data_IF_718376913310
#
_entry.id   IF_718376913310
#
_cell.length_a   1.000
_cell.length_b   1.000
_cell.length_c   1.000
_cell.angle_alpha   90.00
_cell.angle_beta   90.00
_cell.angle_gamma   90.00
#
_symmetry.space_group_name_H-M   'P 1'
#
loop_
_entity.id
_entity.type
_entity.pdbx_description
1 polymer ?
#
# COMPACT_ATOMS: atom_id res chain seq x y z
N UNK A 1 -4.18 13.51 30.60
CA UNK A 1 -2.45 12.56 30.68
C UNK A 1 -1.74 13.27 29.61
N UNK A 2 -0.32 13.49 29.90
CA UNK A 2 0.65 13.85 28.79
C UNK A 2 0.75 13.19 27.54
N UNK A 3 0.88 14.16 26.85
CA UNK A 3 1.32 13.87 24.96
C UNK A 3 2.49 12.86 24.95
N UNK A 4 2.02 11.85 24.35
CA UNK A 4 3.04 10.53 24.17
C UNK A 4 3.91 10.87 22.87
N UNK A 5 3.19 11.16 21.88
CA UNK A 5 3.96 11.41 20.80
C UNK A 5 4.30 12.30 20.23
N UNK A 6 5.04 12.49 19.25
CA UNK A 6 6.30 13.49 19.08
C UNK A 6 6.69 13.38 17.27
N UNK A 7 5.29 13.22 16.78
CA UNK A 7 5.71 12.44 15.10
C UNK A 7 6.60 13.29 14.29
N UNK A 8 7.05 12.52 12.85
CA UNK A 8 7.62 13.04 12.17
C UNK A 8 6.96 11.95 10.64
N UNK A 9 7.05 12.94 10.12
CA UNK A 9 6.54 13.42 8.50
C UNK A 9 8.01 12.38 7.90
N UNK A 10 7.32 11.46 6.88
CA UNK A 10 8.19 10.95 5.91
C UNK A 10 7.03 10.94 4.24
N UNK A 11 8.07 11.22 3.40
CA UNK A 11 7.57 11.47 2.31
C UNK A 11 7.98 10.36 1.30
N UNK A 12 7.49 10.12 0.67
CA UNK A 12 8.04 9.36 -0.94
C UNK A 12 7.20 9.62 -2.06
N UNK A 13 8.06 9.80 -3.55
CA UNK A 13 7.26 9.48 -4.63
C UNK A 13 7.40 8.19 -5.46
N UNK A 14 6.67 7.79 -6.64
CA UNK A 14 6.76 7.18 -7.29
C UNK A 14 6.63 7.84 -8.87
N UNK A 15 7.84 7.18 -9.58
CA UNK A 15 7.50 7.60 -11.18
C UNK A 15 7.86 6.17 -11.84
N UNK A 16 7.47 6.38 -12.95
CA UNK A 16 8.31 5.51 -14.07
C UNK A 16 8.63 5.93 -15.62
N UNK A 17 9.41 6.62 -15.02
CA UNK A 17 10.66 7.40 -15.58
C UNK A 17 11.67 5.82 -16.47
N UNK A 18 11.45 5.78 -17.82
CA UNK A 18 11.91 4.67 -17.75
C UNK A 18 13.56 4.84 -17.59
N UNK A 19 14.42 5.43 -17.56
CA UNK A 19 15.89 5.91 -17.30
C UNK A 19 16.30 5.78 -16.02
N UNK A 20 15.25 6.04 -14.85
CA UNK A 20 15.60 5.39 -14.00
C UNK A 20 14.91 3.86 -13.70
N UNK A 21 14.07 3.45 -14.17
CA UNK A 21 13.82 2.27 -14.01
C UNK A 21 14.79 1.48 -14.68
N UNK A 22 15.78 1.74 -15.78
CA UNK A 22 16.39 1.26 -15.97
C UNK A 22 17.98 1.15 -15.33
N UNK A 23 17.54 2.38 -14.64
CA UNK A 23 19.55 2.29 -14.24
C UNK A 23 19.07 1.72 -12.65
N UNK A 24 17.78 1.71 -12.17
CA UNK A 24 17.48 0.49 -11.19
C UNK A 24 17.38 -0.82 -11.11
N UNK A 25 16.84 -1.28 -12.88
CA UNK A 25 17.45 -2.75 -13.12
C UNK A 25 16.43 -3.63 -12.21
N UNK A 26 15.37 -3.18 -11.76
CA UNK A 26 14.29 -4.54 -10.70
C UNK A 26 15.35 -4.39 -9.47
N UNK A 27 16.50 -4.16 -8.78
CA UNK A 27 17.32 -3.41 -7.41
C UNK A 27 16.86 -2.89 -6.63
N UNK A 28 16.87 -2.65 -5.72
CA UNK A 28 16.54 -2.18 -4.39
C UNK A 28 17.98 -1.57 -4.15
N UNK A 29 17.49 0.26 -4.12
CA UNK A 29 18.87 0.48 -4.08
C UNK A 29 18.89 1.51 -2.63
N UNK A 30 20.24 1.53 -1.73
CA UNK A 30 20.01 2.39 -0.05
C UNK A 30 21.27 3.17 -1.08
N UNK A 31 21.25 4.53 -0.52
CA UNK A 31 21.90 5.43 -0.77
C UNK A 31 22.16 6.27 0.38
N UNK A 32 23.07 6.74 0.82
CA UNK A 32 23.62 8.35 1.68
C UNK A 32 23.39 9.03 0.97
N UNK A 33 22.38 10.37 1.20
CA UNK A 33 21.93 11.51 0.04
C UNK A 33 23.96 12.31 0.99
N UNK A 34 23.71 14.01 0.01
CA UNK A 34 24.88 14.67 0.48
C UNK A 34 24.76 15.03 2.00
N UNK A 35 23.63 14.92 2.89
CA UNK A 35 23.36 15.65 3.84
C UNK A 35 23.34 14.38 4.87
N UNK A 36 24.20 13.14 4.31
CA UNK A 36 24.20 12.34 5.37
C UNK A 36 22.83 10.94 5.87
N UNK A 37 21.57 11.47 5.14
CA UNK A 37 20.32 11.35 5.31
C UNK A 37 20.30 9.69 4.44
N UNK A 38 19.82 8.56 5.02
CA UNK A 38 19.69 7.28 4.25
C UNK A 38 18.47 7.48 3.45
N UNK A 39 18.56 6.82 1.90
CA UNK A 39 17.82 6.86 0.65
C UNK A 39 17.17 5.91 0.45
N UNK A 40 15.89 5.19 0.18
CA UNK A 40 15.68 4.15 -0.55
C UNK A 40 15.56 4.41 -1.48
N UNK A 41 15.85 3.89 -3.04
CA UNK A 41 15.40 3.94 -4.42
C UNK A 41 14.75 2.67 -4.80
N UNK A 42 13.29 1.63 -4.69
CA UNK A 42 12.50 0.63 -4.73
C UNK A 42 12.10 0.30 -5.84
N UNK A 43 11.86 -0.37 -6.80
CA UNK A 43 11.25 -0.88 -7.58
C UNK A 43 9.84 -1.11 -6.93
N UNK A 44 9.11 -0.41 -7.37
CA UNK A 44 7.62 -0.90 -7.20
C UNK A 44 6.50 -0.91 -8.57
N UNK A 45 5.35 -1.79 -8.13
CA UNK A 45 4.16 -1.08 -9.49
C UNK A 45 4.61 -0.76 -10.91
N UNK A 46 5.81 -1.84 -11.18
CA UNK A 46 6.45 -1.41 -12.75
C UNK A 46 7.05 -0.10 -12.78
N UNK A 47 7.23 0.85 -11.63
CA UNK A 47 7.74 1.93 -12.05
C UNK A 47 8.96 2.00 -10.72
N UNK A 48 9.59 2.83 -10.24
CA UNK A 48 10.38 3.60 -8.81
C UNK A 48 9.77 4.28 -7.75
N UNK A 49 9.85 3.56 -6.48
CA UNK A 49 9.34 4.34 -5.58
C UNK A 49 10.27 5.26 -4.29
N UNK A 50 10.71 6.89 -4.60
CA UNK A 50 11.80 7.30 -3.82
C UNK A 50 11.58 7.75 -2.40
N UNK A 51 12.24 7.07 -1.12
CA UNK A 51 11.67 8.16 -0.27
C UNK A 51 13.42 7.70 0.83
N UNK A 52 13.13 8.54 1.97
CA UNK A 52 12.11 9.20 2.71
C UNK A 52 12.45 10.48 3.33
N UNK A 53 11.67 11.19 2.95
CA UNK A 53 12.23 12.33 4.49
C UNK A 53 11.99 12.30 5.44
N UNK A 54 12.32 12.98 6.74
CA UNK A 54 12.64 12.59 8.03
C UNK A 54 11.98 14.84 8.43
N UNK A 55 10.71 14.85 8.67
CA UNK A 55 10.15 16.38 9.49
C UNK A 55 10.18 16.32 10.41
N UNK A 56 9.36 17.39 11.07
CA UNK A 56 8.44 16.94 12.87
C UNK A 56 7.37 17.90 11.63
N UNK A 57 6.12 17.31 12.53
CA UNK A 57 4.92 16.90 12.32
C UNK A 57 4.15 17.40 12.79
N UNK A 58 3.59 18.71 13.38
CA UNK A 58 2.23 19.10 14.10
C UNK A 58 0.83 19.14 13.33
N UNK A 59 0.02 18.69 13.95
CA UNK A 59 -1.20 18.83 13.39
C UNK A 59 -1.70 17.28 13.49
N UNK A 60 -2.93 17.04 12.84
CA UNK A 60 -3.40 15.64 12.61
C UNK A 60 -3.05 15.09 11.63
N UNK A 61 -2.07 13.45 11.67
CA UNK A 61 -1.88 12.62 11.19
C UNK A 61 -2.81 12.22 9.84
N UNK A 62 -3.67 12.09 10.20
CA UNK A 62 -4.58 11.68 8.48
C UNK A 62 -4.40 12.84 7.56
N UNK A 63 -4.14 14.19 7.98
CA UNK A 63 -3.81 14.91 6.89
C UNK A 63 -2.76 15.33 6.69
N UNK A 64 -1.81 14.30 7.16
CA UNK A 64 -0.60 14.32 6.43
C UNK A 64 0.25 14.39 4.82
N UNK A 65 0.54 15.42 3.95
CA UNK A 65 0.60 15.13 2.63
C UNK A 65 2.08 15.28 2.36
N UNK A 66 2.53 14.94 1.72
CA UNK A 66 4.06 15.45 0.82
C UNK A 66 4.56 16.96 0.68
N UNK A 67 5.15 17.56 1.31
CA UNK A 67 5.18 19.17 0.98
C UNK A 67 5.86 19.29 -0.45
N UNK A 68 5.87 20.64 -0.98
CA UNK A 68 6.78 21.15 -2.56
C UNK A 68 8.09 20.71 -1.91
N UNK A 69 8.58 21.13 -0.81
CA UNK A 69 10.21 21.06 -0.33
C UNK A 69 10.58 19.67 0.01
N UNK A 70 10.01 18.81 0.55
CA UNK A 70 10.25 17.17 0.67
C UNK A 70 10.32 16.97 -0.83
N UNK A 71 8.86 16.84 -1.70
CA UNK A 71 9.16 16.26 -3.24
C UNK A 71 10.56 16.66 -3.96
N UNK A 72 10.62 18.11 -3.92
CA UNK A 72 12.21 18.99 -4.37
C UNK A 72 13.05 18.06 -4.18
N UNK A 73 13.52 18.04 -2.17
CA UNK A 73 14.42 17.30 -1.95
C UNK A 73 14.59 15.76 -2.29
N UNK A 74 13.79 15.18 -2.68
CA UNK A 74 14.09 13.68 -3.30
C UNK A 74 14.25 14.02 -4.88
N UNK A 75 13.87 15.03 -5.79
CA UNK A 75 14.28 14.83 -7.18
C UNK A 75 15.67 15.10 -7.18
N UNK A 76 16.26 16.21 -6.25
CA UNK A 76 17.39 16.65 -6.38
C UNK A 76 18.44 15.61 -5.74
N UNK A 77 18.29 14.81 -4.49
CA UNK A 77 18.78 13.87 -4.36
C UNK A 77 18.94 12.33 -5.18
N UNK A 78 17.60 12.40 -6.30
CA UNK A 78 17.50 11.14 -7.10
C UNK A 78 18.38 11.44 -8.34
N UNK A 79 18.61 12.86 -8.55
CA UNK A 79 19.15 13.45 -9.91
C UNK A 79 20.80 13.00 -9.41
N UNK A 80 20.99 13.72 -7.98
CA UNK A 80 22.54 13.73 -7.81
C UNK A 80 23.05 12.43 -7.75
N UNK A 81 22.48 11.46 -7.18
CA UNK A 81 22.49 9.67 -7.44
C UNK A 81 22.32 9.11 -8.76
N UNK A 82 21.23 10.08 -9.99
CA UNK A 82 21.47 9.50 -11.01
C UNK A 82 21.13 10.64 -12.14
N UNK A 83 22.46 11.28 -12.54
CA UNK A 83 22.79 12.45 -12.99
C UNK A 83 22.38 12.07 -14.55
N UNK A 84 22.31 11.37 -15.22
CA UNK A 84 22.14 10.96 -16.87
C UNK A 84 20.00 10.71 -16.64
N UNK A 85 19.11 10.76 -15.48
CA UNK A 85 17.88 10.95 -15.27
C UNK A 85 17.05 12.13 -15.79
N UNK A 86 17.91 12.80 -15.01
CA UNK A 86 17.10 14.24 -15.63
C UNK A 86 15.54 14.74 -14.77
N UNK A 87 15.13 14.01 -13.68
CA UNK A 87 14.03 13.74 -13.28
C UNK A 87 13.81 15.38 -12.89
N UNK A 88 12.34 15.54 -13.51
CA UNK A 88 11.53 17.04 -12.90
C UNK A 88 10.16 16.49 -12.14
N UNK A 89 9.28 17.78 -11.70
CA UNK A 89 8.16 17.60 -10.86
C UNK A 89 7.10 16.72 -11.91
N UNK A 90 7.39 16.48 -13.08
CA UNK A 90 6.36 16.37 -14.40
C UNK A 90 6.67 14.71 -14.29
N UNK A 91 7.02 14.11 -13.95
CA UNK A 91 7.89 13.30 -13.92
C UNK A 91 7.60 12.17 -12.70
N UNK A 92 6.81 13.07 -11.76
CA UNK A 92 5.98 12.43 -10.49
C UNK A 92 4.68 12.01 -10.71
N UNK A 93 4.39 10.54 -10.58
CA UNK A 93 3.03 10.30 -10.97
C UNK A 93 2.09 10.41 -10.02
N UNK A 94 2.94 10.32 -8.67
CA UNK A 94 2.25 10.06 -7.76
C UNK A 94 2.94 10.29 -6.34
N UNK A 95 2.51 10.44 -5.06
CA UNK A 95 3.32 10.81 -4.01
C UNK A 95 2.50 10.30 -2.75
N UNK A 96 3.15 10.27 -1.64
CA UNK A 96 2.18 9.48 -0.73
C UNK A 96 3.37 10.02 1.05
N UNK A 97 2.75 10.59 2.40
CA UNK A 97 3.44 10.78 3.28
C UNK A 97 2.74 9.76 4.44
N UNK A 98 3.61 9.58 5.35
CA UNK A 98 3.20 9.16 6.85
C UNK A 98 3.76 9.83 7.95
N UNK A 99 3.16 10.20 9.00
CA UNK A 99 3.73 10.16 10.22
C UNK A 99 4.03 8.93 11.53
N UNK A 100 5.51 8.72 11.78
CA UNK A 100 5.77 8.02 12.48
C UNK A 100 5.77 8.52 13.75
N UNK A 101 4.84 7.32 14.32
CA UNK A 101 4.08 7.33 15.77
C UNK A 101 5.25 7.56 16.86
N UNK A 102 6.45 8.19 16.56
CA UNK A 102 7.19 8.29 17.68
C UNK A 102 7.46 8.97 18.92
N UNK A 103 7.80 8.92 20.10
CA UNK A 103 7.80 9.03 21.52
C UNK A 103 7.94 10.77 21.35
N UNK A 104 7.27 11.96 22.09
CA UNK A 104 7.30 12.85 22.04
C UNK A 104 9.16 13.39 22.71
N UNK A 105 9.66 14.29 22.00
CA UNK A 105 11.07 14.79 22.44
C UNK A 105 11.17 16.21 22.15
N UNK A 106 11.39 16.80 23.01
CA UNK A 106 11.59 18.11 22.83
C UNK A 106 13.15 18.14 21.94
N UNK A 107 13.83 17.55 21.78
CA UNK A 107 15.33 17.37 20.82
C UNK A 107 14.95 18.25 19.58
N UNK A 108 15.77 19.18 18.79
CA UNK A 108 15.40 19.85 17.71
C UNK A 108 15.63 18.97 16.08
N UNK A 109 16.64 18.22 16.29
CA UNK A 109 16.63 17.04 15.44
C UNK A 109 16.10 15.96 15.44
N UNK A 110 14.89 15.14 14.43
CA UNK A 110 14.41 14.54 14.46
C UNK A 110 14.86 12.89 14.34
N UNK A 111 16.17 13.03 14.03
CA UNK A 111 17.01 11.57 13.68
C UNK A 111 17.43 10.97 15.34
N UNK A 112 17.69 11.88 16.10
CA UNK A 112 17.93 12.00 17.54
C UNK A 112 16.61 10.81 18.41
N UNK A 113 15.67 11.39 17.76
CA UNK A 113 14.28 10.42 18.92
C UNK A 113 14.51 9.01 18.51
N UNK A 114 14.14 8.48 19.76
CA UNK A 114 14.04 6.72 19.62
C UNK A 114 12.91 6.42 18.79
N UNK A 115 13.43 5.26 17.75
CA UNK A 115 13.26 4.96 16.62
C UNK A 115 12.28 2.95 17.52
N UNK A 116 12.50 3.02 18.78
CA UNK A 116 12.13 1.83 19.59
C UNK A 116 10.48 2.20 19.76
N UNK A 117 9.72 0.65 20.37
CA UNK A 117 9.24 1.03 20.72
C UNK A 117 8.49 0.84 22.36
N UNK A 118 7.90 1.45 23.03
CA UNK A 118 7.37 1.08 24.64
C UNK A 118 6.04 1.04 24.59
N UNK A 119 6.09 0.30 25.95
CA UNK A 119 4.51 0.12 26.63
C UNK A 119 4.17 1.59 27.44
N UNK A 120 3.08 2.12 27.59
CA UNK A 120 2.78 3.16 28.45
C UNK A 120 1.41 2.95 29.14
N UNK A 121 1.44 2.27 30.28
CA UNK A 121 0.12 1.90 31.36
C UNK A 121 -0.15 2.98 32.08
N UNK A 122 -1.77 3.57 31.83
CA UNK A 122 -2.52 4.39 32.60
C UNK A 122 -3.35 3.27 32.94
N UNK A 123 -4.35 4.56 33.93
CA UNK A 123 -5.50 3.17 34.85
C UNK A 123 -6.81 4.34 34.09
N UNK A 124 -7.83 4.51 33.81
CA UNK A 124 -9.12 5.42 33.22
C UNK A 124 -10.28 4.41 33.89
N UNK A 125 -11.07 5.10 34.89
CA UNK A 125 -11.97 4.55 35.63
C UNK A 125 -11.57 3.22 36.32
N UNK A 126 -10.59 2.64 36.81
CA UNK A 126 -10.24 1.06 37.01
C UNK A 126 -9.84 0.50 36.16
N UNK A 127 -9.88 0.98 34.91
CA UNK A 127 -9.74 -0.24 33.40
C UNK A 127 -8.14 0.36 33.10
N UNK A 128 -7.04 -0.60 33.00
CA UNK A 128 -5.94 -0.74 32.71
C UNK A 128 -5.93 -0.18 30.92
N UNK A 129 -5.55 0.96 30.73
CA UNK A 129 -5.51 1.46 29.17
C UNK A 129 -3.80 1.43 28.91
N UNK A 130 -3.33 0.62 27.87
CA UNK A 130 -1.87 -0.37 27.54
C UNK A 130 -2.14 0.73 25.94
N UNK A 131 -0.85 2.08 26.29
CA UNK A 131 -0.52 2.86 25.56
C UNK A 131 0.56 2.29 24.24
N UNK A 132 0.45 1.77 22.87
CA UNK A 132 1.56 1.49 22.54
C UNK A 132 2.48 2.64 21.62
N UNK A 133 4.09 2.95 21.99
CA UNK A 133 3.72 4.18 21.53
C UNK A 133 5.69 3.52 20.57
N UNK A 134 5.84 4.36 19.27
CA UNK A 134 7.15 3.28 17.99
C UNK A 134 6.63 2.00 17.60
N UNK A 135 7.26 1.56 17.54
CA UNK A 135 6.95 0.64 16.75
C UNK A 135 7.52 0.45 15.02
N UNK A 136 7.70 -0.77 14.78
CA UNK A 136 8.64 -0.81 13.16
C UNK A 136 7.65 -2.46 12.43
N UNK A 137 7.08 -1.65 11.68
CA UNK A 137 6.61 -2.90 10.69
C UNK A 137 7.27 -4.29 10.97
N UNK A 138 8.44 -4.35 10.69
CA UNK A 138 9.19 -5.34 10.58
C UNK A 138 9.97 -6.01 12.36
N UNK A 139 9.40 -5.13 13.38
CA UNK A 139 9.14 -5.44 14.71
C UNK A 139 7.58 -5.87 15.31
N UNK A 140 6.88 -5.69 14.38
CA UNK A 140 4.92 -5.47 14.97
C UNK A 140 4.74 -6.75 15.26
N UNK A 141 5.04 -8.10 15.19
CA UNK A 141 5.34 -9.28 15.53
C UNK A 141 5.61 -9.61 17.15
N UNK A 142 6.60 -9.47 17.06
CA UNK A 142 7.24 -9.76 18.36
C UNK A 142 6.95 -8.46 19.47
N UNK A 143 6.45 -7.20 19.21
CA UNK A 143 6.30 -6.51 20.00
C UNK A 143 4.75 -6.63 20.53
N UNK A 144 3.70 -7.26 19.46
CA UNK A 144 2.62 -7.87 19.72
C UNK A 144 2.40 -9.31 20.57
N UNK A 145 4.05 -9.87 20.62
CA UNK A 145 3.82 -10.60 21.76
C UNK A 145 3.85 -10.16 23.14
N UNK A 146 5.12 -9.48 23.40
CA UNK A 146 4.97 -8.25 24.26
C UNK A 146 4.10 -7.76 25.23
N UNK A 147 2.97 -7.49 24.34
CA UNK A 147 1.78 -6.61 24.45
C UNK A 147 1.12 -7.85 24.93
N UNK A 148 0.79 -8.81 24.26
CA UNK A 148 -0.16 -9.77 24.23
C UNK A 148 0.29 -10.49 25.97
N UNK A 149 1.68 -10.32 26.15
CA UNK A 149 2.25 -11.29 27.60
C UNK A 149 1.69 -9.98 28.85
N UNK A 150 1.71 -8.81 28.95
CA UNK A 150 1.35 -7.69 29.37
C UNK A 150 -0.15 -7.78 30.06
N UNK A 151 -1.00 -8.12 28.69
CA UNK A 151 -2.27 -8.25 28.51
C UNK A 151 -2.41 -9.51 29.76
N UNK A 152 -2.21 -10.43 28.89
CA UNK A 152 -2.66 -12.02 29.75
C UNK A 152 -1.97 -11.84 31.35
N UNK A 153 -0.82 -11.53 31.48
CA UNK A 153 -0.48 -11.26 33.23
C UNK A 153 -1.58 -10.68 33.59
N UNK A 154 -2.07 -9.86 33.57
CA UNK A 154 -3.16 -8.68 33.98
C UNK A 154 -4.26 -9.64 34.10
N UNK A 155 -4.85 -10.34 33.21
CA UNK A 155 -6.23 -11.66 33.24
C UNK A 155 -5.72 -12.62 34.15
N UNK A 156 -4.40 -13.09 34.74
CA UNK A 156 -3.96 -13.77 35.21
C UNK A 156 -4.34 -15.19 34.29
N UNK A 157 -3.92 -15.25 32.47
CA UNK A 157 -3.84 -15.80 32.07
C UNK A 157 -2.53 -16.59 31.27
N UNK A 158 -2.14 -17.36 31.57
CA UNK A 158 -0.99 -18.13 31.06
C UNK A 158 -1.14 -18.61 29.62
N UNK A 159 -0.20 -17.81 28.97
CA UNK A 159 0.16 -17.96 27.29
C UNK A 159 0.55 -19.59 27.43
N UNK A 160 -0.21 -19.91 26.16
CA UNK A 160 -0.31 -21.69 25.96
C UNK A 160 1.32 -21.84 24.37
N UNK A 161 0.53 -20.23 23.59
CA UNK A 161 2.03 -20.59 22.10
C UNK A 161 2.61 -19.56 21.84
N UNK A 162 3.44 -19.33 20.89
CA UNK A 162 3.65 -18.12 20.56
C UNK A 162 3.22 -17.76 18.56
N UNK A 163 3.42 -16.74 18.22
CA UNK A 163 3.26 -16.16 17.00
C UNK A 163 4.09 -16.77 16.14
N UNK A 164 5.34 -17.40 16.19
CA UNK A 164 6.69 -17.14 15.60
C UNK A 164 6.24 -17.89 14.17
N UNK A 165 5.43 -19.25 14.54
CA UNK A 165 5.26 -20.29 13.20
C UNK A 165 3.98 -19.87 12.57
N UNK A 166 3.35 -19.15 13.28
CA UNK A 166 1.89 -18.86 12.88
C UNK A 166 1.92 -18.06 11.21
N UNK A 167 1.41 -18.43 10.06
CA UNK A 167 1.44 -18.41 8.93
C UNK A 167 0.55 -17.31 8.74
N UNK A 168 0.25 -16.29 7.82
CA UNK A 168 -0.70 -15.10 7.37
C UNK A 168 -1.36 -15.70 6.53
N UNK A 169 -3.17 -15.48 6.22
CA UNK A 169 -3.85 -16.19 5.13
C UNK A 169 -3.13 -15.83 3.91
N UNK A 170 -3.17 -16.21 2.91
CA UNK A 170 -2.16 -16.34 1.73
C UNK A 170 -0.75 -16.93 1.62
N UNK A 171 -0.37 -17.21 3.15
CA UNK A 171 1.00 -17.71 3.12
C UNK A 171 1.05 -19.07 3.32
N UNK A 172 -0.10 -19.85 3.36
CA UNK A 172 -0.14 -21.24 3.33
C UNK A 172 0.15 -22.32 2.30
N UNK A 173 0.91 -23.35 2.17
CA UNK A 173 1.80 -23.86 1.37
C UNK A 173 2.10 -22.76 0.21
N UNK A 174 2.86 -21.53 0.22
CA UNK A 174 3.40 -21.53 -0.77
C UNK A 174 4.32 -21.37 -1.70
N UNK A 175 3.95 -21.35 -2.69
CA UNK A 175 5.56 -22.64 -3.71
C UNK A 175 6.26 -21.75 -3.68
N UNK A 176 8.05 -22.60 -4.15
CA UNK A 176 9.07 -21.61 -4.17
C UNK A 176 8.74 -20.83 -5.71
N UNK A 177 9.81 -19.40 -5.78
CA UNK A 177 9.62 -18.94 -6.70
C UNK A 177 9.82 -19.51 -8.04
N UNK A 178 10.74 -20.37 -8.57
CA UNK A 178 10.22 -21.06 -9.41
C UNK A 178 9.79 -21.70 -10.06
N UNK A 179 8.58 -22.13 -9.03
CA UNK A 179 6.75 -23.40 -9.09
C UNK A 179 6.31 -22.06 -9.83
N UNK A 180 5.92 -20.84 -9.33
CA UNK A 180 4.89 -20.11 -9.57
C UNK A 180 4.25 -20.11 -11.10
N UNK A 181 5.10 -19.92 -11.78
CA UNK A 181 4.48 -19.92 -13.00
C UNK A 181 3.99 -21.47 -14.26
N UNK A 182 4.26 -22.02 -13.42
CA UNK A 182 3.82 -24.04 -13.24
C UNK A 182 2.19 -23.61 -12.66
N UNK A 183 2.46 -23.56 -11.19
CA UNK A 183 1.17 -23.24 -10.37
C UNK A 183 0.03 -22.03 -11.33
N UNK A 184 0.32 -20.81 -11.39
CA UNK A 184 -0.34 -19.50 -12.46
C UNK A 184 -1.05 -20.27 -13.14
N UNK A 185 0.10 -21.07 -14.37
CA UNK A 185 -0.47 -21.83 -15.60
C UNK A 185 -1.69 -22.83 -15.25
N UNK A 186 -1.20 -23.41 -14.35
CA UNK A 186 -2.58 -24.99 -14.13
C UNK A 186 -3.38 -24.44 -13.34
N UNK A 187 -3.45 -23.54 -12.85
CA UNK A 187 -5.15 -22.41 -12.28
C UNK A 187 -5.55 -21.92 -12.89
N UNK A 188 -4.66 -20.99 -14.11
CA UNK A 188 -5.45 -20.98 -15.42
C UNK A 188 -6.09 -21.30 -16.29
N UNK A 189 -5.55 -22.42 -16.65
CA UNK A 189 -6.19 -23.94 -17.32
C UNK A 189 -7.62 -24.20 -16.49
N UNK A 190 -7.30 -24.41 -15.43
CA UNK A 190 -8.59 -24.88 -14.47
C UNK A 190 -9.63 -24.35 -14.40
N UNK A 191 -9.43 -22.71 -14.56
CA UNK A 191 -10.61 -22.26 -14.03
C UNK A 191 -11.11 -21.19 -15.06
N UNK A 192 -10.43 -21.59 -16.51
CA UNK A 192 -10.84 -20.81 -17.29
C UNK A 192 -10.81 -19.03 -17.01
N UNK A 193 -8.91 -19.09 -16.74
CA UNK A 193 -8.53 -17.48 -16.23
C UNK A 193 -7.54 -17.49 -17.19
N UNK A 194 -6.91 -16.16 -17.48
CA UNK A 194 -5.31 -16.10 -18.30
C UNK A 194 -4.75 -16.24 -16.82
N UNK A 195 -3.38 -16.39 -17.37
CA UNK A 195 -2.22 -16.52 -16.53
C UNK A 195 -1.87 -14.98 -15.66
N UNK A 196 -2.04 -14.04 -16.76
CA UNK A 196 -1.86 -12.47 -16.16
C UNK A 196 -2.95 -12.21 -15.39
N UNK A 197 -4.05 -12.71 -15.40
CA UNK A 197 -5.59 -12.58 -14.59
C UNK A 197 -5.19 -13.35 -12.94
N UNK A 198 -4.75 -14.72 -12.91
CA UNK A 198 -4.16 -14.98 -11.95
C UNK A 198 -3.03 -14.98 -11.28
N UNK A 199 -1.84 -14.08 -11.72
CA UNK A 199 -0.48 -13.34 -10.91
C UNK A 199 -1.11 -12.27 -10.49
N UNK A 200 -2.33 -11.45 -11.15
CA UNK A 200 -2.80 -10.33 -10.91
C UNK A 200 -3.64 -10.49 -9.15
N UNK A 201 -4.16 -11.51 -9.29
CA UNK A 201 -4.94 -11.86 -8.16
C UNK A 201 -3.73 -11.86 -7.24
N UNK A 202 -3.07 -13.08 -7.23
CA UNK A 202 -2.27 -13.87 -6.57
C UNK A 202 -0.96 -13.07 -5.99
N UNK A 203 -0.87 -11.55 -6.94
CA UNK A 203 -0.22 -10.68 -6.02
C UNK A 203 -0.98 -9.66 -4.88
N UNK A 204 -1.71 -9.87 -5.38
CA UNK A 204 -2.86 -9.05 -3.91
C UNK A 204 -3.26 -10.44 -2.70
N UNK A 205 -3.23 -11.37 -3.20
CA UNK A 205 -3.86 -11.99 -1.65
C UNK A 205 -3.17 -13.83 -1.78
N UNK A 206 -2.23 -13.33 -2.67
CA UNK A 206 -1.29 -15.01 -2.51
C UNK A 206 -2.09 -16.71 -2.59
N UNK A 207 -1.67 -17.66 -1.86
CA UNK A 207 -2.79 -18.96 -2.30
C UNK A 207 -4.22 -18.66 -2.05
N UNK A 208 -4.77 -17.54 -1.30
CA UNK A 208 -6.13 -17.38 -1.05
C UNK A 208 -6.71 -17.05 -2.70
N UNK A 209 -6.21 -16.98 -3.80
CA UNK A 209 -6.69 -17.24 -4.85
C UNK A 209 -7.36 -18.30 -5.59
N UNK A 210 -7.15 -19.61 -4.31
CA UNK A 210 -7.21 -20.56 -5.06
C UNK A 210 -8.77 -20.99 -4.18
N UNK A 211 -9.13 -20.26 -2.99
CA UNK A 211 -10.19 -20.20 -2.23
C UNK A 211 -11.24 -19.46 -3.46
N UNK A 212 -10.99 -18.30 -3.77
CA UNK A 212 -11.66 -17.82 -4.43
C UNK A 212 -11.80 -18.51 -5.80
N UNK A 213 -11.19 -19.09 -6.45
CA UNK A 213 -11.38 -19.69 -7.51
C UNK A 213 -12.24 -20.79 -7.87
N UNK A 214 -12.27 -21.56 -6.29
CA UNK A 214 -12.69 -22.17 -6.08
C UNK A 214 -14.20 -22.40 -5.48
N UNK A 215 -15.02 -21.09 -5.20
CA UNK A 215 -15.87 -20.73 -5.12
C UNK A 215 -16.43 -19.85 -6.24
N UNK A 216 -15.61 -19.59 -7.63
CA UNK A 216 -16.34 -18.76 -8.71
C UNK A 216 -16.65 -19.85 -9.60
N UNK A 217 -18.20 -19.41 -10.20
CA UNK A 217 -19.05 -20.13 -11.20
C UNK A 217 -18.32 -20.27 -12.18
N UNK A 218 -17.12 -20.07 -12.32
CA UNK A 218 -16.42 -20.38 -13.78
C UNK A 218 -17.05 -19.53 -15.14
N UNK A 219 -17.70 -18.67 -14.92
CA UNK A 219 -18.07 -17.92 -15.60
C UNK A 219 -16.86 -17.27 -16.52
N UNK A 220 -17.07 -16.72 -17.71
CA UNK A 220 -15.92 -15.47 -18.46
C UNK A 220 -15.75 -14.39 -17.56
N UNK A 221 -14.25 -14.54 -17.19
CA UNK A 221 -13.91 -13.37 -16.40
C UNK A 221 -14.22 -11.99 -17.06
N UNK A 222 -14.69 -11.15 -16.65
CA UNK A 222 -14.94 -9.81 -17.63
C UNK A 222 -13.44 -8.85 -16.43
N UNK A 223 -12.23 -8.60 -17.10
CA UNK A 223 -11.53 -7.55 -15.80
C UNK A 223 -12.04 -6.46 -15.87
N UNK A 224 -11.90 -5.56 -14.59
CA UNK A 224 -12.02 -4.02 -14.79
C UNK A 224 -11.21 -3.31 -16.00
N UNK A 225 -11.76 -2.75 -16.22
CA UNK A 225 -11.29 -1.52 -17.68
C UNK A 225 -9.90 -0.99 -17.00
N UNK A 226 -8.76 -1.39 -17.84
CA UNK A 226 -7.40 -0.69 -17.33
C UNK A 226 -6.15 -1.49 -16.56
N UNK A 227 -7.02 -3.50 -16.67
CA UNK A 227 -6.64 -3.88 -15.23
C UNK A 227 -6.46 -5.05 -15.84
N UNK A 228 -5.83 -6.33 -15.34
CA UNK A 228 -5.57 -7.97 -15.31
C UNK A 228 -6.82 -8.27 -14.00
N UNK A 229 -7.78 -7.89 -13.26
CA UNK A 229 -8.39 -8.01 -12.02
C UNK A 229 -10.04 -8.39 -12.45
N UNK A 230 -10.58 -9.71 -12.50
CA UNK A 230 -12.11 -9.75 -12.63
C UNK A 230 -12.64 -9.25 -11.85
N UNK A 231 -13.77 -8.97 -12.20
CA UNK A 231 -14.85 -8.47 -11.83
C UNK A 231 -15.16 -8.84 -10.34
N UNK A 232 -15.88 -10.53 -10.65
CA UNK A 232 -16.01 -11.39 -9.86
C UNK A 232 -15.08 -11.51 -8.66
N UNK A 233 -13.78 -11.80 -8.94
CA UNK A 233 -12.52 -11.57 -7.73
C UNK A 233 -12.68 -10.05 -7.14
N UNK A 234 -13.09 -9.30 -7.67
CA UNK A 234 -13.25 -7.53 -6.77
C UNK A 234 -14.33 -7.70 -5.91
N UNK A 235 -15.18 -8.27 -6.83
CA UNK A 235 -16.81 -8.92 -5.65
C UNK A 235 -16.42 -9.36 -4.74
N UNK A 236 -15.47 -10.78 -4.45
CA UNK A 236 -15.11 -11.65 -3.79
C UNK A 236 -14.07 -10.85 -2.32
N UNK A 237 -13.08 -9.92 -2.75
CA UNK A 237 -12.83 -8.81 -1.75
C UNK A 237 -13.40 -7.58 -1.23
N UNK A 238 -14.70 -7.64 -1.57
CA UNK A 238 -15.23 -6.60 -1.01
C UNK A 238 -16.23 -7.51 0.01
N UNK A 239 -16.42 -8.95 -0.54
CA UNK A 239 -17.19 -9.37 0.71
C UNK A 239 -16.14 -10.20 1.61
N UNK A 240 -15.16 -10.46 1.34
CA UNK A 240 -14.05 -10.74 2.37
C UNK A 240 -13.21 -10.56 3.13
N UNK A 241 -13.07 -8.93 2.35
CA UNK A 241 -11.86 -8.14 2.91
C UNK A 241 -12.00 -7.06 4.16
N UNK A 242 -13.38 -6.43 4.78
CA UNK A 242 -14.25 -5.91 4.98
C UNK A 242 -13.81 -4.52 4.36
N UNK A 243 -14.03 -4.21 3.11
CA UNK A 243 -14.52 -3.72 2.27
C UNK A 243 -15.70 -2.60 2.70
N UNK A 244 -15.88 -1.12 3.21
CA UNK A 244 -16.81 -0.29 3.30
C UNK A 244 -16.75 1.00 2.41
N UNK A 245 -15.35 1.17 1.33
CA UNK A 245 -15.43 2.34 0.69
C UNK A 245 -14.73 2.14 -0.53
N UNK A 246 -14.99 3.07 -1.25
CA UNK A 246 -14.27 2.93 -2.69
C UNK A 246 -12.70 3.32 -2.18
N UNK A 247 -12.37 3.90 -1.52
CA UNK A 247 -11.06 4.51 -0.84
C UNK A 247 -10.39 3.50 -0.55
N UNK A 248 -10.92 2.18 0.22
CA UNK A 248 -10.67 0.69 0.77
C UNK A 248 -9.97 0.07 -0.40
N UNK A 249 -10.61 0.01 -1.46
CA UNK A 249 -10.69 -0.90 -3.03
C UNK A 249 -9.16 -0.26 -3.57
N UNK A 250 -9.35 1.23 -3.96
CA UNK A 250 -8.09 1.35 -4.49
C UNK A 250 -7.09 2.01 -4.37
N UNK A 251 -7.17 2.17 -2.66
CA UNK A 251 -5.73 2.67 -1.87
C UNK A 251 -5.10 1.25 -0.86
N UNK A 252 -6.46 0.56 -0.53
CA UNK A 252 -6.01 -0.67 0.43
C UNK A 252 -5.57 -1.93 -0.19
N UNK A 253 -6.75 -2.52 -1.23
CA UNK A 253 -7.05 -4.11 -1.07
C UNK A 253 -6.88 -4.50 -2.75
N UNK A 254 -6.71 -3.43 -4.12
CA UNK A 254 -6.70 -3.85 -4.76
C UNK A 254 -5.11 -3.09 -5.18
N UNK A 255 -4.74 -2.19 -4.83
CA UNK A 255 -3.56 -1.28 -5.14
C UNK A 255 -3.29 -0.63 -6.03
N UNK A 256 -4.43 -0.07 -6.82
CA UNK A 256 -4.89 0.75 -7.69
C UNK A 256 -4.47 2.05 -7.78
N UNK A 257 -4.64 2.32 -6.79
CA UNK A 257 -3.48 4.19 -6.09
C UNK A 257 -2.21 3.86 -7.20
N UNK A 258 -1.16 3.18 -7.25
CA UNK A 258 0.01 2.73 -7.70
C UNK A 258 -0.09 2.65 -9.09
N UNK A 259 -1.38 2.31 -9.79
CA UNK A 259 -1.18 2.15 -11.26
C UNK A 259 -1.34 3.31 -12.18
N UNK A 260 -0.54 2.95 -13.23
CA UNK A 260 -0.07 4.42 -13.78
C UNK A 260 -1.25 4.78 -14.42
N UNK A 261 -2.47 4.40 -15.26
CA UNK A 261 -3.21 4.71 -15.98
C UNK A 261 -4.53 4.43 -15.22
N UNK A 262 -4.83 4.56 -14.39
CA UNK A 262 -6.52 4.53 -13.31
C UNK A 262 -6.88 5.23 -14.18
N UNK A 263 -7.80 4.91 -14.43
CA UNK A 263 -8.85 5.65 -15.22
C UNK A 263 -10.41 5.70 -14.52
N UNK A 264 -11.10 6.93 -14.86
CA UNK A 264 -12.53 7.45 -14.32
C UNK A 264 -13.16 6.41 -14.62
N UNK A 265 -13.43 5.26 -15.69
CA UNK A 265 -14.17 4.44 -15.76
C UNK A 265 -14.03 3.12 -14.84
N UNK A 266 -12.74 2.71 -14.67
CA UNK A 266 -12.50 1.72 -13.98
C UNK A 266 -12.92 2.30 -12.17
N UNK A 267 -12.64 3.54 -12.10
CA UNK A 267 -13.43 3.92 -11.20
C UNK A 267 -15.04 3.69 -10.58
N UNK A 268 -15.55 3.69 -12.15
CA UNK A 268 -16.94 3.90 -12.10
C UNK A 268 -16.82 2.28 -12.15
N UNK A 269 -16.66 1.07 -12.46
CA UNK A 269 -16.81 0.05 -12.18
C UNK A 269 -16.72 -0.45 -11.08
N UNK A 270 -15.95 0.08 -10.47
CA UNK A 270 -15.55 -0.52 -9.33
C UNK A 270 -16.60 0.04 -8.06
N UNK A 271 -17.10 1.41 -8.26
CA UNK A 271 -17.93 1.99 -7.56
C UNK A 271 -19.44 1.25 -7.65
N UNK A 272 -19.72 0.89 -8.77
CA UNK A 272 -20.83 -0.19 -9.37
C UNK A 272 -20.61 -1.58 -8.57
N UNK A 273 -19.67 -2.13 -8.38
CA UNK A 273 -19.08 -3.48 -7.49
C UNK A 273 -19.62 -2.86 -5.77
N UNK A 274 -19.31 -2.09 -5.64
CA UNK A 274 -19.76 -1.63 -4.53
C UNK A 274 -21.07 -1.23 -3.85
N UNK A 275 -22.38 -0.45 -4.92
CA UNK A 275 -23.66 -0.89 -5.08
C UNK A 275 -24.19 -1.86 -4.96
N UNK A 276 -23.22 -2.97 -5.87
CA UNK A 276 -24.15 -3.89 -6.37
C UNK A 276 -23.69 -5.17 -5.21
N UNK A 277 -22.91 -4.87 -4.06
CA UNK A 277 -22.87 -5.52 -2.83
C UNK A 277 -23.44 -4.98 -1.74
N UNK A 278 -24.02 -4.02 -1.98
CA UNK A 278 -24.79 -2.87 -1.12
C UNK A 278 -24.12 -2.14 0.02
N UNK A 279 -22.73 -1.92 -0.39
CA UNK A 279 -22.10 -0.95 0.38
C UNK A 279 -22.05 0.44 0.23
N UNK A 280 -23.16 0.46 -0.92
CA UNK A 280 -23.43 2.29 -1.04
C UNK A 280 -24.73 2.23 -1.90
N UNK A 281 -25.43 3.63 -2.03
CA UNK A 281 -26.71 3.73 -2.57
C UNK A 281 -26.21 3.90 -4.57
N UNK A 282 -26.75 3.46 -5.22
CA UNK A 282 -26.77 3.87 -6.74
C UNK A 282 -26.51 5.45 -7.06
N UNK A 283 -27.52 6.13 -6.18
CA UNK A 283 -27.76 7.79 -6.33
C UNK A 283 -26.39 8.44 -6.05
N UNK A 284 -25.74 7.75 -5.80
CA UNK A 284 -24.29 8.38 -4.84
C UNK A 284 -22.84 8.24 -5.83
N UNK A 285 -23.03 7.41 -6.92
CA UNK A 285 -22.08 7.29 -7.76
C UNK A 285 -21.52 8.55 -8.14
N UNK A 286 -21.76 9.08 -9.01
CA UNK A 286 -21.23 10.00 -9.83
C UNK A 286 -20.45 11.71 -8.82
N UNK A 287 -21.59 11.44 -7.78
CA UNK A 287 -20.79 12.45 -7.08
C UNK A 287 -19.33 11.55 -6.23
N UNK A 288 -19.47 9.81 -5.75
CA UNK A 288 -18.56 9.27 -5.22
C UNK A 288 -17.05 9.16 -6.12
N UNK A 289 -17.27 9.20 -7.57
CA UNK A 289 -16.56 9.27 -8.10
C UNK A 289 -15.27 10.60 -8.38
N UNK A 290 -16.62 11.56 -8.85
CA UNK A 290 -15.51 12.85 -8.77
C UNK A 290 -14.99 13.23 -7.21
N UNK A 291 -15.71 12.83 -6.34
CA UNK A 291 -15.14 12.94 -4.92
C UNK A 291 -13.44 12.28 -4.39
N UNK A 292 -13.69 10.77 -5.29
CA UNK A 292 -12.55 9.87 -4.98
C UNK A 292 -11.37 11.03 -5.67
N UNK A 293 -11.28 11.04 -7.55
CA UNK A 293 -11.07 11.79 -7.94
C UNK A 293 -10.03 13.00 -7.30
N UNK A 294 -10.69 13.31 -6.88
CA UNK A 294 -10.45 15.18 -6.17
C UNK A 294 -9.62 14.94 -4.95
N UNK A 295 -9.85 13.67 -4.44
CA UNK A 295 -9.45 13.22 -3.16
C UNK A 295 -7.53 12.50 -3.41
N UNK A 296 -7.79 11.66 -4.44
CA UNK A 296 -6.49 11.00 -4.45
C UNK A 296 -5.93 12.18 -5.42
N UNK A 297 -6.12 13.19 -6.27
CA UNK A 297 -5.48 14.27 -6.65
C UNK A 297 -4.64 14.95 -5.48
N UNK A 298 -5.74 15.28 -4.59
CA UNK A 298 -5.17 16.38 -3.27
C UNK A 298 -4.03 15.71 -2.31
N UNK A 299 -4.54 14.34 -2.39
CA UNK A 299 -2.93 13.88 -1.13
C UNK A 299 -2.42 13.14 -1.88
N UNK A 300 -2.73 12.30 -2.80
CA UNK A 300 -1.13 11.40 -3.74
C UNK A 300 -0.88 12.08 -4.54
N UNK A 301 -1.48 13.38 -5.47
CA UNK A 301 -0.82 13.81 -6.97
C UNK A 301 -1.54 12.99 -7.98
N UNK A 302 -2.08 12.45 -7.55
CA UNK A 302 -2.79 11.04 -8.40
C UNK A 302 -3.54 11.40 -9.30
N UNK A 303 -3.18 11.70 -10.75
CA UNK A 303 -4.17 11.61 -11.67
C UNK A 303 -4.99 10.29 -12.00
N UNK A 304 -6.13 11.04 -12.43
CA UNK A 304 -6.85 9.67 -12.61
C UNK A 304 -7.41 10.03 -14.08
N UNK A 305 -7.54 9.25 -15.25
CA UNK A 305 -6.76 9.40 -16.76
C UNK A 305 -8.80 9.52 -17.60
N UNK A 306 -8.93 10.04 -18.18
CA UNK A 306 -9.94 10.00 -19.27
C UNK A 306 -9.93 9.46 -20.16
N UNK A 307 -9.92 8.07 -19.65
CA UNK A 307 -9.99 6.68 -21.28
C UNK A 307 -11.15 6.13 -21.52
N UNK A 308 -10.93 6.28 -22.57
CA UNK A 308 -11.92 5.51 -23.66
C UNK A 308 -11.74 4.61 -23.76
N UNK A 309 -12.51 3.52 -24.48
CA UNK A 309 -11.96 1.72 -24.63
C UNK A 309 -10.73 1.75 -25.57
N UNK A 310 -10.31 2.58 -26.34
CA UNK A 310 -9.59 2.50 -27.71
C UNK A 310 -7.64 2.61 -27.26
N UNK A 311 -7.77 3.14 -26.22
CA UNK A 311 -5.91 3.12 -25.74
C UNK A 311 -5.39 2.14 -25.51
N UNK A 312 -6.22 1.13 -25.08
CA UNK A 312 -6.09 -0.58 -24.82
C UNK A 312 -4.79 -1.25 -25.49
N UNK A 313 -5.06 -0.61 -26.84
CA UNK A 313 -3.78 -1.52 -27.85
C UNK A 313 -2.82 -1.34 -28.05
N UNK A 314 -2.14 -0.19 -27.86
CA UNK A 314 -1.09 0.29 -28.41
C UNK A 314 0.15 -0.25 -27.76
N UNK A 315 0.31 -0.62 -26.12
CA UNK A 315 1.50 -0.57 -25.74
C UNK A 315 1.67 -1.84 -24.47
N UNK A 316 1.30 -3.20 -25.55
CA UNK A 316 1.72 -4.48 -25.03
C UNK A 316 3.00 -4.56 -25.35
N UNK A 317 4.53 -4.10 -24.31
CA UNK A 317 5.68 -4.97 -25.06
C UNK A 317 5.97 -6.22 -25.40
N UNK A 318 5.48 -6.70 -26.92
CA UNK A 318 5.67 -7.94 -27.43
C UNK A 318 7.16 -8.51 -26.67
N UNK A 319 6.89 -9.44 -25.25
CA UNK A 319 8.08 -10.69 -24.81
C UNK A 319 7.27 -11.75 -25.14
#
# INVERSE_FOLDING_TARGET
>A
APQLFGGTKGSHFLTHQPALCDAVAGQGIYAEAEDGRLVFVLPLAGGVMVGTTDERFEGDPDQAIASEPELDYLLEMTNDLFPQVNLTRDDIEMHCAGVRPLPKADESKTSTISRDHSIHVSEQAGTPILTLVGGKLTTARAFGETVADEVLSRLQISRTRDSRDRVFPGGENYPSPGELPKVWYELAKQHNRTQTQVQAMWALCGTRVREFLSSSDGGVPTPLLGTELPRDFVKWIIETEWVQTLDDLIERRLMLVYHPRLSVECVRQLTELLVEAGRMSSEEIDNKIAGTVSRLHSIYGKTVHLESATDHFANSPSQ
#
